data_IF_920071528696
#
_entry.id   IF_920071528696
#
_cell.length_a   1.000
_cell.length_b   1.000
_cell.length_c   1.000
_cell.angle_alpha   90.00
_cell.angle_beta   90.00
_cell.angle_gamma   90.00
#
_symmetry.space_group_name_H-M   'P 1'
#
loop_
_entity.id
_entity.type
_entity.pdbx_description
1 polymer ?
#
# COMPACT_ATOMS: atom_id res chain seq x y z
N UNK A 1 7.18 15.05 -13.14
CA UNK A 1 5.99 14.16 -13.49
C UNK A 1 6.77 13.20 -14.09
N UNK A 2 5.83 11.71 -14.19
CA UNK A 2 6.32 10.59 -14.15
C UNK A 2 5.29 10.05 -15.27
N UNK A 3 5.41 9.86 -15.95
CA UNK A 3 4.27 9.23 -17.24
C UNK A 3 4.97 7.75 -17.30
N UNK A 4 3.85 6.45 -17.37
CA UNK A 4 3.92 5.34 -17.73
C UNK A 4 2.70 5.09 -19.08
N UNK A 5 3.33 4.49 -20.04
CA UNK A 5 2.48 4.37 -21.15
C UNK A 5 2.60 3.17 -21.88
N UNK A 6 1.23 2.41 -21.62
CA UNK A 6 1.17 0.58 -22.38
C UNK A 6 2.63 -0.13 -21.49
N UNK A 7 2.67 -0.12 -20.60
CA UNK A 7 4.09 -0.87 -20.19
C UNK A 7 4.05 -2.03 -19.78
N UNK A 8 4.49 -3.05 -20.68
CA UNK A 8 4.44 -4.56 -20.09
C UNK A 8 5.53 -4.77 -20.02
N UNK A 9 6.44 -6.15 -19.07
CA UNK A 9 7.31 -6.80 -19.27
C UNK A 9 6.73 -8.23 -18.81
N UNK A 10 7.77 -8.81 -20.16
CA UNK A 10 7.77 -10.16 -20.34
C UNK A 10 9.18 -10.51 -19.30
N UNK A 11 9.07 -11.83 -18.89
CA UNK A 11 10.12 -12.95 -18.27
C UNK A 11 9.79 -14.64 -18.53
N UNK A 12 10.64 -14.35 -20.37
CA UNK A 12 10.01 -15.83 -20.97
C UNK A 12 8.83 -16.08 -21.24
N UNK A 13 8.13 -16.87 -20.66
CA UNK A 13 6.84 -16.76 -20.84
C UNK A 13 5.72 -15.92 -19.91
N UNK A 14 6.16 -16.00 -19.12
CA UNK A 14 5.40 -15.17 -17.93
C UNK A 14 5.38 -13.66 -18.01
N UNK A 15 4.65 -12.93 -17.94
CA UNK A 15 3.82 -11.64 -18.40
C UNK A 15 3.84 -11.13 -16.95
N UNK A 16 5.03 -10.33 -16.30
CA UNK A 16 4.59 -9.92 -14.82
C UNK A 16 4.04 -8.65 -14.72
N UNK A 17 4.11 -7.48 -15.98
CA UNK A 17 3.12 -6.36 -15.73
C UNK A 17 2.54 -6.84 -17.57
N UNK A 18 1.56 -5.89 -17.92
CA UNK A 18 0.72 -5.95 -18.90
C UNK A 18 -0.03 -5.23 -19.01
N UNK A 19 0.42 -3.91 -20.00
CA UNK A 19 -0.65 -2.73 -20.77
C UNK A 19 -0.63 -1.76 -19.67
N UNK A 20 0.02 -1.74 -18.75
CA UNK A 20 -0.08 -0.66 -17.57
C UNK A 20 0.20 0.62 -18.01
N UNK A 21 -0.36 1.78 -17.91
CA UNK A 21 -1.00 3.35 -18.18
C UNK A 21 -1.60 3.97 -17.20
N UNK A 22 -0.47 5.13 -16.61
CA UNK A 22 -0.77 6.44 -15.22
C UNK A 22 0.42 7.13 -15.71
N UNK A 23 0.15 8.29 -15.08
CA UNK A 23 0.80 9.65 -14.57
C UNK A 23 0.75 9.99 -13.63
N UNK A 24 1.94 10.20 -12.81
CA UNK A 24 1.90 11.03 -11.49
C UNK A 24 2.57 12.27 -11.57
N UNK A 25 1.81 13.16 -10.98
CA UNK A 25 2.42 14.73 -11.11
C UNK A 25 3.42 14.61 -9.79
N UNK A 26 4.12 16.09 -10.14
CA UNK A 26 4.90 16.32 -9.39
C UNK A 26 4.83 16.45 -7.50
N UNK A 27 5.38 16.72 -7.02
CA UNK A 27 4.68 16.79 -5.78
C UNK A 27 3.63 15.93 -5.04
N UNK A 28 3.66 14.97 -5.59
CA UNK A 28 2.02 13.61 -4.59
C UNK A 28 2.71 12.83 -4.19
N UNK A 29 2.40 12.39 -3.12
CA UNK A 29 2.94 11.25 -2.44
C UNK A 29 1.36 9.70 -2.96
N UNK A 30 2.23 8.86 -3.75
CA UNK A 30 1.50 8.16 -4.38
C UNK A 30 1.48 6.69 -3.96
N UNK A 31 0.60 6.19 -3.49
CA UNK A 31 0.86 4.40 -3.01
C UNK A 31 0.64 3.25 -4.29
N UNK A 32 1.37 2.45 -4.53
CA UNK A 32 1.35 1.31 -5.79
C UNK A 32 1.28 0.12 -4.94
N UNK A 33 -0.29 -0.14 -4.98
CA UNK A 33 -0.75 -1.36 -4.30
C UNK A 33 -1.35 -2.31 -5.24
N UNK A 34 -1.42 -3.67 -4.11
CA UNK A 34 -1.21 -4.83 -4.76
C UNK A 34 -1.01 -5.81 -4.20
N UNK A 35 -1.07 -6.77 -4.34
CA UNK A 35 -1.10 -8.19 -3.75
C UNK A 35 0.71 -8.82 -3.87
N UNK A 36 1.29 -9.56 -2.83
CA UNK A 36 2.36 -10.58 -3.71
C UNK A 36 2.68 -10.94 -5.40
N UNK A 37 3.65 -10.56 -6.08
CA UNK A 37 3.34 -11.03 -6.98
C UNK A 37 2.50 -10.13 -8.10
N UNK A 38 1.93 -9.27 -7.49
CA UNK A 38 0.86 -8.69 -8.49
C UNK A 38 2.16 -7.38 -9.65
N UNK A 39 2.99 -7.43 -9.76
CA UNK A 39 3.98 -6.34 -10.69
C UNK A 39 4.37 -5.57 -10.15
N UNK A 40 4.68 -4.95 -8.63
CA UNK A 40 4.64 -3.51 -8.39
C UNK A 40 6.16 -3.54 -8.45
N UNK A 41 7.24 -3.98 -7.79
CA UNK A 41 8.23 -3.96 -7.70
C UNK A 41 8.90 -4.14 -8.98
N UNK A 42 8.10 -4.89 -10.07
CA UNK A 42 8.02 -4.92 -11.90
C UNK A 42 8.65 -3.26 -12.38
N UNK A 43 7.58 -2.96 -11.87
CA UNK A 43 7.00 -2.08 -12.27
C UNK A 43 7.85 -0.99 -12.04
N UNK A 44 8.16 -0.78 -10.58
CA UNK A 44 9.35 0.34 -10.02
C UNK A 44 10.17 0.02 -10.59
N UNK A 45 10.76 -1.39 -10.70
CA UNK A 45 12.12 -1.24 -11.19
C UNK A 45 11.74 -0.67 -12.87
N UNK A 46 11.25 -1.03 -13.83
CA UNK A 46 11.26 -0.08 -15.06
C UNK A 46 11.08 1.58 -14.81
N UNK A 47 10.41 1.90 -13.51
CA UNK A 47 10.15 3.63 -13.59
C UNK A 47 11.82 3.93 -13.02
N UNK A 48 12.39 2.99 -12.35
CA UNK A 48 13.97 3.36 -12.00
C UNK A 48 14.78 3.41 -13.28
N UNK A 49 14.43 2.61 -14.24
CA UNK A 49 15.34 2.62 -15.20
C UNK A 49 16.32 1.15 -15.29
N UNK A 50 15.93 0.38 -13.41
CA UNK A 50 16.71 -0.74 -13.42
C UNK A 50 16.62 -2.18 -14.36
N UNK A 51 14.89 -1.66 -15.10
CA UNK A 51 14.46 -2.90 -15.80
C UNK A 51 14.01 -2.29 -17.09
N UNK A 52 14.15 -2.65 -18.30
CA UNK A 52 13.81 -2.02 -19.48
C UNK A 52 12.50 -2.73 -19.79
N UNK A 53 11.43 -1.93 -19.88
CA UNK A 53 10.03 -2.50 -20.48
C UNK A 53 10.14 -3.37 -21.80
N UNK A 54 9.22 -4.36 -22.18
CA UNK A 54 9.25 -5.26 -23.51
C UNK A 54 8.83 -4.26 -24.44
N UNK A 55 7.83 -3.62 -23.76
CA UNK A 55 6.67 -3.35 -24.45
C UNK A 55 6.51 -1.59 -23.99
N UNK A 56 5.91 -0.78 -24.76
CA UNK A 56 5.68 0.75 -24.15
C UNK A 56 7.00 2.09 -23.71
N UNK A 57 6.42 3.30 -23.09
CA UNK A 57 7.69 3.48 -22.78
C UNK A 57 7.67 4.45 -21.09
N UNK A 58 8.46 5.21 -20.55
CA UNK A 58 8.29 5.98 -19.52
C UNK A 58 8.76 6.73 -19.52
N UNK A 59 8.42 8.05 -19.58
CA UNK A 59 8.87 9.50 -19.43
C UNK A 59 8.85 9.76 -17.71
N UNK A 60 10.24 10.86 -17.95
CA UNK A 60 10.69 11.50 -16.85
C UNK A 60 10.94 13.00 -16.79
N UNK A 61 9.59 14.01 -16.85
CA UNK A 61 9.33 15.31 -16.68
C UNK A 61 9.60 15.43 -18.63
N UNK A 62 9.08 14.61 -19.38
CA UNK A 62 9.25 14.39 -20.99
C UNK A 62 10.42 13.76 -21.34
N UNK A 63 11.27 13.31 -20.52
CA UNK A 63 12.52 12.50 -21.08
C UNK A 63 12.65 11.15 -20.74
N UNK A 64 12.76 10.41 -22.19
CA UNK A 64 12.63 8.84 -22.10
C UNK A 64 13.73 8.25 -21.38
N UNK A 65 13.69 7.39 -20.19
CA UNK A 65 14.10 6.86 -19.56
C UNK A 65 15.40 6.12 -20.28
N UNK A 66 14.39 4.98 -21.76
CA UNK A 66 15.32 4.44 -22.41
C UNK A 66 16.69 5.63 -23.08
N UNK A 67 16.18 6.36 -23.58
CA UNK A 67 17.12 7.33 -24.14
C UNK A 67 18.13 8.18 -23.88
N UNK A 68 17.53 8.64 -22.64
CA UNK A 68 18.49 9.40 -21.62
C UNK A 68 18.69 8.57 -20.13
N UNK A 69 19.04 7.39 -19.70
CA UNK A 69 19.53 6.62 -18.80
C UNK A 69 19.85 7.56 -17.50
N UNK A 70 20.82 8.08 -17.87
CA UNK A 70 21.46 8.69 -16.84
C UNK A 70 20.76 9.96 -16.03
N UNK A 71 20.63 10.74 -17.01
CA UNK A 71 19.95 12.12 -16.82
C UNK A 71 18.54 11.89 -15.89
N UNK A 72 17.94 10.84 -16.50
CA UNK A 72 16.40 10.46 -15.71
C UNK A 72 16.77 9.96 -14.17
N UNK A 73 17.99 8.58 -14.21
CA UNK A 73 17.96 8.24 -12.80
C UNK A 73 18.78 9.08 -11.76
N UNK A 74 19.60 10.45 -12.28
CA UNK A 74 19.58 11.52 -11.53
C UNK A 74 18.62 12.16 -10.89
N UNK A 75 17.45 12.02 -11.46
CA UNK A 75 15.99 12.37 -11.00
C UNK A 75 15.41 11.46 -9.89
N UNK A 76 16.15 10.41 -9.82
CA UNK A 76 15.18 9.41 -9.31
C UNK A 76 16.24 8.83 -8.02
N UNK A 77 15.30 8.85 -6.74
CA UNK A 77 15.63 8.24 -5.64
C UNK A 77 15.66 6.83 -5.51
N UNK A 78 15.68 5.72 -5.43
CA UNK A 78 15.45 4.40 -5.02
C UNK A 78 16.00 3.60 -4.04
N UNK A 79 14.63 2.66 -3.52
CA UNK A 79 14.80 2.57 -2.20
C UNK A 79 14.22 0.93 -2.40
N UNK A 80 14.72 -0.16 -2.52
CA UNK A 80 14.42 -1.66 -2.87
C UNK A 80 13.83 -1.99 -1.17
N UNK A 81 13.19 -3.07 -1.84
CA UNK A 81 12.52 -3.42 -0.39
C UNK A 81 13.71 -4.48 0.72
N UNK A 82 15.05 -4.60 -0.20
CA UNK A 82 15.54 -5.27 0.69
C UNK A 82 16.83 -4.44 -0.05
N UNK A 83 17.50 -3.60 1.13
CA UNK A 83 18.59 -2.80 0.20
C UNK A 83 19.87 -3.48 0.84
N UNK A 84 20.71 -3.44 -0.17
CA UNK A 84 22.42 -4.36 -0.83
C UNK A 84 23.22 -3.17 0.12
N UNK A 85 23.63 -3.39 1.15
CA UNK A 85 24.20 -2.01 2.23
C UNK A 85 25.02 -3.09 2.57
N UNK A 86 26.50 -2.84 2.74
CA UNK A 86 27.87 -3.06 2.93
C UNK A 86 27.88 -3.28 4.62
N UNK A 87 27.31 -4.56 4.38
CA UNK A 87 26.91 -4.91 6.58
C UNK A 87 28.07 -4.49 7.52
N UNK A 88 29.78 -4.40 6.94
CA UNK A 88 30.65 -4.04 7.58
C UNK A 88 31.23 -3.42 7.64
N UNK A 89 30.57 -2.17 7.37
CA UNK A 89 30.73 -0.68 7.41
C UNK A 89 30.01 -0.31 8.53
N UNK A 90 30.76 0.75 8.81
CA UNK A 90 29.78 1.94 9.78
C UNK A 90 29.12 2.92 9.31
N UNK A 91 27.82 3.36 9.67
CA UNK A 91 26.97 3.66 9.03
C UNK A 91 27.34 5.08 8.63
N UNK A 92 28.69 6.11 9.24
CA UNK A 92 28.84 7.01 8.66
C UNK A 92 29.81 6.95 7.60
N UNK A 93 30.66 5.98 7.74
CA UNK A 93 31.91 5.78 6.25
C UNK A 93 31.23 5.06 5.32
N UNK A 94 29.71 4.52 5.46
CA UNK A 94 29.03 4.22 4.27
C UNK A 94 28.60 5.03 3.95
N UNK A 95 28.27 6.25 4.30
CA UNK A 95 27.41 7.02 3.66
C UNK A 95 28.61 8.58 3.46
N UNK A 96 29.55 8.20 3.68
CA UNK A 96 30.37 9.31 3.31
C UNK A 96 30.73 8.51 2.24
N UNK A 97 31.10 7.33 1.78
CA UNK A 97 31.74 6.56 0.80
C UNK A 97 30.18 6.76 -0.62
N UNK A 98 29.23 6.49 -0.20
CA UNK A 98 27.67 6.93 -1.12
C UNK A 98 28.06 8.38 -1.56
N UNK A 99 28.45 9.60 -0.38
CA UNK A 99 28.28 10.72 -1.20
C UNK A 99 29.61 10.95 -2.11
N UNK A 100 30.33 10.56 -1.82
CA UNK A 100 31.88 10.45 -2.81
C UNK A 100 31.37 9.93 -3.80
N UNK A 101 30.47 8.92 -4.06
CA UNK A 101 30.15 8.22 -5.52
C UNK A 101 29.31 9.12 -6.32
N UNK A 102 28.95 9.98 -5.05
CA UNK A 102 27.29 11.00 -6.05
C UNK A 102 28.33 12.15 -6.51
N UNK A 103 29.15 12.42 -6.10
CA UNK A 103 30.14 13.71 -6.12
C UNK A 103 29.70 14.66 -4.88
N UNK A 104 28.80 14.44 -4.08
CA UNK A 104 28.65 15.25 -3.09
C UNK A 104 29.47 15.38 -2.03
N UNK A 105 29.57 16.57 -1.16
CA UNK A 105 30.68 16.87 -0.07
C UNK A 105 30.19 15.75 1.10
N UNK A 106 30.99 15.40 1.59
CA UNK A 106 30.36 14.33 2.31
C UNK A 106 30.11 14.76 4.02
N UNK A 107 30.65 15.91 3.95
CA UNK A 107 30.99 17.18 4.90
C UNK A 107 29.87 17.82 5.57
N UNK A 108 29.12 17.71 4.09
CA UNK A 108 27.79 18.63 4.20
C UNK A 108 26.38 17.26 4.16
N UNK A 109 26.40 16.71 3.11
CA UNK A 109 25.33 15.72 2.92
C UNK A 109 25.06 14.82 4.37
N UNK A 110 26.21 14.12 4.59
CA UNK A 110 26.22 13.06 5.80
C UNK A 110 25.36 13.58 7.04
N UNK A 111 25.76 14.80 7.41
CA UNK A 111 24.87 15.83 8.86
C UNK A 111 23.64 16.25 8.22
N UNK A 112 23.16 15.89 6.95
CA UNK A 112 21.92 16.87 6.46
C UNK A 112 20.65 15.55 6.99
N UNK A 113 21.71 14.16 5.81
CA UNK A 113 20.92 13.28 5.81
C UNK A 113 20.67 12.20 7.34
N UNK A 114 21.66 12.43 8.28
CA UNK A 114 21.81 12.06 9.46
C UNK A 114 20.90 12.53 10.21
N UNK A 115 20.25 13.77 10.06
CA UNK A 115 19.15 14.57 10.64
C UNK A 115 17.94 14.17 10.22
N UNK A 116 17.90 14.54 8.71
CA UNK A 116 16.34 13.86 8.31
C UNK A 116 16.02 12.41 8.09
N UNK A 117 16.95 11.59 8.36
CA UNK A 117 16.67 10.01 8.57
C UNK A 117 16.44 9.95 9.94
N UNK A 118 16.75 10.04 10.74
CA UNK A 118 17.09 10.14 12.23
C UNK A 118 18.11 8.85 12.46
N UNK A 119 19.29 9.37 12.00
CA UNK A 119 20.36 8.44 12.55
C UNK A 119 21.53 8.53 13.28
N UNK A 120 21.68 9.45 13.91
CA UNK A 120 22.37 10.37 15.09
C UNK A 120 22.84 9.10 16.21
N UNK A 121 22.27 7.79 16.65
CA UNK A 121 22.13 6.84 17.46
C UNK A 121 22.63 6.45 16.76
N UNK A 122 23.28 5.69 15.54
CA UNK A 122 23.56 4.70 15.25
C UNK A 122 24.76 4.78 14.33
N UNK A 123 25.16 6.03 14.12
CA UNK A 123 26.28 7.04 13.09
C UNK A 123 27.92 5.73 13.32
N UNK A 124 27.90 5.34 14.58
CA UNK A 124 29.05 4.76 14.92
C UNK A 124 28.87 3.20 14.81
N UNK A 125 27.65 2.76 14.20
CA UNK A 125 27.65 1.09 14.37
C UNK A 125 27.85 0.73 12.75
N UNK A 126 28.36 -0.56 13.20
CA UNK A 126 28.02 -1.46 11.84
C UNK A 126 26.79 -1.44 11.51
N UNK A 127 26.77 -1.36 9.83
CA UNK A 127 25.22 -1.36 9.13
C UNK A 127 24.59 -3.07 9.85
N UNK A 128 25.41 -4.38 9.85
CA UNK A 128 25.09 -5.39 10.49
C UNK A 128 24.62 -5.37 11.58
N UNK A 129 24.73 -4.47 12.58
CA UNK A 129 24.24 -4.71 13.82
C UNK A 129 22.92 -3.87 14.03
N UNK A 130 22.49 -3.58 13.04
CA UNK A 130 21.52 -2.15 12.96
C UNK A 130 20.18 -3.10 13.12
N UNK A 131 18.92 -2.61 13.93
CA UNK A 131 17.99 -3.48 13.91
C UNK A 131 16.97 -3.02 12.20
N UNK A 132 16.18 -3.84 12.23
CA UNK A 132 15.51 -3.65 10.53
C UNK A 132 14.92 -2.60 10.17
N UNK A 133 14.49 -1.75 11.13
CA UNK A 133 14.00 -0.01 11.01
C UNK A 133 15.20 0.92 10.57
N UNK A 134 16.41 0.89 11.68
CA UNK A 134 17.53 1.71 11.36
C UNK A 134 18.23 0.98 10.09
N UNK A 135 18.35 -0.17 9.43
CA UNK A 135 18.87 -0.29 8.23
C UNK A 135 17.96 0.41 6.98
N UNK A 136 16.66 0.16 7.38
CA UNK A 136 15.32 1.03 6.46
C UNK A 136 16.23 2.54 6.26
N UNK A 137 16.19 3.21 7.42
CA UNK A 137 16.29 4.96 7.77
C UNK A 137 18.03 5.19 6.71
N UNK A 138 18.79 4.08 7.29
CA UNK A 138 20.11 3.73 5.91
C UNK A 138 20.00 3.97 4.81
N UNK A 139 18.97 2.82 4.23
CA UNK A 139 18.64 2.73 2.99
C UNK A 139 17.90 3.83 2.42
N UNK A 140 16.95 4.73 3.08
CA UNK A 140 16.66 5.91 3.03
C UNK A 140 17.17 6.94 3.02
N UNK A 141 18.81 7.11 3.46
CA UNK A 141 19.19 8.44 3.58
C UNK A 141 20.21 7.88 2.06
N UNK A 142 20.46 6.56 1.73
CA UNK A 142 21.35 6.27 0.60
C UNK A 142 20.62 6.48 -0.86
N UNK A 143 19.18 6.52 -0.82
CA UNK A 143 18.00 6.89 -2.10
C UNK A 143 17.74 8.56 -2.13
N UNK A 144 18.60 9.26 -0.90
CA UNK A 144 18.46 10.79 -0.86
C UNK A 144 19.32 11.01 -1.23
N UNK A 145 20.65 10.50 -1.37
CA UNK A 145 22.24 10.71 -1.33
C UNK A 145 22.08 12.15 -2.27
N UNK A 146 22.14 11.91 -3.52
CA UNK A 146 21.87 12.96 -4.59
C UNK A 146 20.92 13.90 -5.19
N UNK A 147 20.23 13.81 -3.76
CA UNK A 147 19.18 14.95 -3.67
C UNK A 147 17.85 14.83 -4.72
N UNK A 148 17.05 13.26 -5.25
CA UNK A 148 16.20 13.56 -5.76
C UNK A 148 15.37 14.24 -5.79
N UNK A 149 14.57 14.56 -7.04
CA UNK A 149 13.12 15.53 -6.92
C UNK A 149 12.21 13.91 -7.41
N UNK A 150 12.72 12.57 -7.30
CA UNK A 150 11.22 11.51 -7.20
C UNK A 150 11.93 10.50 -6.70
N UNK A 151 11.32 9.96 -5.07
CA UNK A 151 11.52 9.18 -4.27
C UNK A 151 10.51 7.40 -4.71
N UNK A 152 11.50 6.72 -5.04
CA UNK A 152 10.53 5.25 -5.29
C UNK A 152 11.00 4.65 -3.64
N UNK A 153 10.23 3.81 -3.52
CA UNK A 153 10.36 2.91 -2.13
C UNK A 153 9.43 1.60 -2.38
N UNK A 154 10.12 0.61 -2.07
CA UNK A 154 9.54 -1.22 -2.28
C UNK A 154 9.47 -1.36 -0.85
N UNK A 155 7.96 -1.19 -0.88
CA UNK A 155 7.58 -1.85 0.65
C UNK A 155 8.86 -1.38 2.08
N UNK A 156 8.73 0.10 1.90
CA UNK A 156 9.65 0.55 2.92
C UNK A 156 9.27 0.82 4.82
N UNK A 157 8.90 -0.10 5.49
CA UNK A 157 7.57 -0.75 6.64
C UNK A 157 7.49 -2.10 6.83
N UNK A 158 8.19 -2.89 5.40
CA UNK A 158 7.50 -4.17 5.33
C UNK A 158 8.28 -4.68 7.29
N UNK A 159 8.42 -5.44 7.53
CA UNK A 159 8.63 -6.43 8.74
C UNK A 159 9.19 -5.36 10.21
N UNK A 160 8.40 -4.40 10.08
CA UNK A 160 9.03 -3.12 11.05
C UNK A 160 7.79 -3.25 11.72
N UNK A 161 8.37 -2.95 13.59
CA UNK A 161 7.44 -2.80 14.64
C UNK A 161 6.72 -1.72 14.51
N UNK A 162 5.33 -1.53 15.17
CA UNK A 162 4.22 -0.29 14.66
C UNK A 162 4.99 1.01 15.45
N UNK A 163 5.70 0.63 16.13
CA UNK A 163 6.75 2.16 16.40
C UNK A 163 7.53 2.58 15.07
N UNK A 164 8.23 1.39 14.39
CA UNK A 164 9.57 2.16 13.51
C UNK A 164 8.54 2.11 12.67
N UNK A 165 7.63 1.58 11.89
CA UNK A 165 6.03 2.13 11.10
C UNK A 165 6.37 3.35 11.39
N UNK A 166 5.62 4.13 12.37
CA UNK A 166 5.01 5.27 12.47
C UNK A 166 6.40 6.52 12.41
N UNK A 167 7.91 6.36 12.81
CA UNK A 167 8.58 6.58 12.45
C UNK A 167 8.78 6.96 10.73
N UNK A 168 8.94 5.95 10.07
CA UNK A 168 9.47 5.76 8.68
C UNK A 168 8.36 6.46 8.23
N UNK A 169 7.00 6.27 8.80
CA UNK A 169 6.05 6.97 7.95
C UNK A 169 6.26 8.63 7.85
N UNK A 170 6.27 9.27 8.99
CA UNK A 170 7.00 10.20 9.49
C UNK A 170 8.19 11.20 8.94
N UNK A 171 8.97 10.55 8.44
CA UNK A 171 10.27 10.65 7.34
C UNK A 171 9.21 11.05 5.80
N UNK A 172 9.04 10.11 5.88
CA UNK A 172 8.38 9.93 4.43
C UNK A 172 7.26 10.96 3.97
N UNK A 173 6.40 11.59 5.21
CA UNK A 173 5.87 12.72 4.81
C UNK A 173 6.39 14.08 4.74
N UNK A 174 7.85 13.74 5.78
CA UNK A 174 8.37 15.32 5.44
C UNK A 174 9.13 15.02 4.11
N UNK A 175 9.61 14.16 4.03
CA UNK A 175 10.29 14.20 2.39
C UNK A 175 9.44 14.65 1.71
N UNK A 176 7.88 14.09 1.32
CA UNK A 176 6.81 14.11 0.27
C UNK A 176 6.63 15.33 0.18
N UNK A 177 6.56 16.90 1.37
CA UNK A 177 6.23 18.15 0.99
C UNK A 177 7.29 18.84 0.04
N UNK A 178 8.27 18.13 -0.26
CA UNK A 178 9.06 18.85 -1.29
C UNK A 178 9.35 17.98 -2.25
N UNK A 179 9.45 16.83 -2.38
CA UNK A 179 9.55 15.75 -3.19
C UNK A 179 8.19 14.67 -3.82
N UNK A 180 8.60 14.25 -5.19
CA UNK A 180 7.18 13.45 -5.37
C UNK A 180 7.49 11.99 -5.01
N UNK A 181 6.79 11.45 -4.50
CA UNK A 181 7.22 9.69 -3.42
C UNK A 181 6.22 8.85 -4.31
N UNK A 182 6.87 7.62 -4.65
CA UNK A 182 6.00 6.65 -4.84
C UNK A 182 6.23 5.49 -3.83
N UNK A 183 5.27 4.88 -3.14
CA UNK A 183 5.57 4.20 -2.12
C UNK A 183 4.91 2.68 -2.09
N UNK A 184 5.11 1.55 -2.67
CA UNK A 184 4.75 0.22 -2.65
C UNK A 184 4.33 -0.29 -1.31
N UNK A 185 2.96 -0.69 -1.53
CA UNK A 185 2.76 -1.78 -0.32
C UNK A 185 1.44 -2.77 -0.33
N UNK A 186 1.53 -3.84 0.21
CA UNK A 186 0.39 -4.14 0.27
C UNK A 186 -0.82 -4.24 1.23
N UNK A 187 -0.17 -3.37 1.94
CA UNK A 187 -0.81 -3.02 3.05
C UNK A 187 -1.96 -1.58 2.90
N UNK A 188 -3.16 -1.54 2.78
CA UNK A 188 -3.97 -0.59 2.75
C UNK A 188 -4.21 0.74 3.60
N UNK A 189 -3.94 0.10 5.03
CA UNK A 189 -3.65 1.21 6.08
C UNK A 189 -2.57 2.21 5.93
N UNK A 190 -1.19 1.66 5.18
CA UNK A 190 -0.36 2.41 5.12
C UNK A 190 -0.56 3.38 3.76
N UNK A 191 -1.39 2.98 2.29
CA UNK A 191 -1.54 4.07 1.52
C UNK A 191 -2.81 5.45 2.52
N UNK A 192 -3.89 4.56 2.59
CA UNK A 192 -4.58 5.81 3.75
C UNK A 192 -4.03 6.99 4.38
N UNK A 193 -2.71 6.73 5.55
CA UNK A 193 -2.03 7.16 5.91
C UNK A 193 -0.84 8.45 5.44
N UNK A 194 -0.18 7.59 4.25
CA UNK A 194 0.65 8.22 3.69
C UNK A 194 0.20 8.92 2.26
N UNK A 195 -0.51 8.42 1.64
CA UNK A 195 -0.74 8.81 0.24
C UNK A 195 -2.02 9.45 0.08
N UNK A 196 -2.15 10.49 -0.98
CA UNK A 196 -3.34 11.16 -1.58
C UNK A 196 -4.48 10.52 -2.56
N UNK A 197 -3.59 9.32 -3.23
CA UNK A 197 -3.77 8.41 -4.02
C UNK A 197 -3.43 7.20 -4.18
N UNK A 198 -3.92 6.09 -4.47
CA UNK A 198 -3.69 4.56 -4.87
C UNK A 198 -3.73 4.61 -6.07
N UNK A 199 -2.85 3.80 -6.47
CA UNK A 199 -2.93 2.92 -8.32
C UNK A 199 -2.57 1.69 -7.99
N UNK A 200 -3.67 0.69 -8.39
CA UNK A 200 -3.94 -0.53 -7.30
C UNK A 200 -3.31 -1.40 -8.84
N UNK A 201 -2.54 -2.07 -8.71
CA UNK A 201 -2.34 -3.55 -9.87
C UNK A 201 -2.29 -4.88 -9.08
N UNK A 202 -3.15 -5.38 -10.06
CA UNK A 202 -3.59 -7.09 -9.96
C UNK A 202 -2.98 -7.80 -10.94
N UNK A 203 -2.68 -8.84 -10.51
CA UNK A 203 -2.62 -9.92 -12.22
C UNK A 203 -1.74 -9.48 -13.13
N UNK A 204 -0.48 -8.46 -12.67
CA UNK A 204 0.17 -7.28 -13.91
C UNK A 204 -0.42 -6.47 -14.40
N UNK A 205 -1.86 -6.37 -14.03
CA UNK A 205 -2.55 -4.97 -14.91
C UNK A 205 -2.88 -3.77 -14.06
N UNK A 206 -3.05 -2.88 -14.48
CA UNK A 206 -4.03 -1.92 -13.53
C UNK A 206 -5.33 -1.36 -13.31
N UNK A 207 -5.82 -2.34 -12.04
CA UNK A 207 -7.05 -2.15 -11.89
C UNK A 207 -8.03 -0.96 -11.32
N UNK A 208 -7.04 0.26 -10.63
CA UNK A 208 -7.92 1.34 -9.97
C UNK A 208 -6.68 2.47 -10.20
N UNK A 209 -6.84 3.43 -10.06
CA UNK A 209 -6.05 4.27 -10.13
C UNK A 209 -7.17 5.73 -9.90
N UNK A 210 -7.10 6.22 -8.02
CA UNK A 210 -8.03 7.07 -7.89
C UNK A 210 -7.22 7.91 -6.81
N UNK A 211 -8.18 9.16 -5.96
CA UNK A 211 -7.46 9.62 -4.93
C UNK A 211 -8.30 8.20 -3.67
N UNK A 212 -7.98 8.57 -2.24
CA UNK A 212 -8.25 7.53 -1.57
C UNK A 212 -9.35 7.58 -0.96
N UNK A 213 -9.85 9.07 -0.74
CA UNK A 213 -11.45 9.55 -0.80
C UNK A 213 -12.02 9.20 -1.60
N UNK A 214 -12.19 9.36 -3.18
CA UNK A 214 -13.06 8.41 -4.25
C UNK A 214 -13.21 7.12 -4.40
N UNK A 215 -11.92 6.35 -3.59
CA UNK A 215 -11.64 5.00 -3.23
C UNK A 215 -12.89 4.77 -2.30
N UNK A 216 -12.89 5.59 -0.82
CA UNK A 216 -13.50 5.15 0.19
C UNK A 216 -14.85 5.78 -0.15
N UNK A 217 -15.50 6.91 -1.14
CA UNK A 217 -16.84 7.32 -2.03
C UNK A 217 -17.39 6.27 -2.66
N UNK A 218 -16.64 5.79 -4.15
CA UNK A 218 -17.16 4.68 -4.65
C UNK A 218 -17.52 3.16 -4.15
N UNK A 219 -16.41 3.25 -3.22
CA UNK A 219 -16.75 1.83 -2.25
C UNK A 219 -17.19 1.54 -0.91
N UNK A 220 -17.71 2.52 -0.33
CA UNK A 220 -17.64 2.85 0.87
C UNK A 220 -19.00 3.22 1.15
N UNK A 221 -20.10 3.00 0.05
CA UNK A 221 -21.44 3.28 -0.36
C UNK A 221 -22.40 1.86 0.67
N UNK A 222 -21.58 0.82 0.08
CA UNK A 222 -22.19 0.11 0.89
C UNK A 222 -22.04 -0.13 2.48
N UNK A 223 -23.23 0.53 3.24
CA UNK A 223 -23.56 0.24 4.58
C UNK A 223 -23.19 -1.22 4.90
N UNK A 224 -22.52 -1.43 5.85
CA UNK A 224 -22.54 -2.95 6.18
C UNK A 224 -22.68 -2.96 7.67
N UNK A 225 -23.92 -3.71 8.28
CA UNK A 225 -24.56 -3.99 9.21
C UNK A 225 -24.09 -4.91 9.95
N UNK A 226 -22.32 -5.22 11.34
CA UNK A 226 -21.98 -6.24 11.37
C UNK A 226 -22.96 -6.63 12.98
N UNK A 227 -23.80 -7.63 13.13
CA UNK A 227 -24.45 -8.05 14.37
C UNK A 227 -24.07 -9.38 14.76
N UNK A 228 -23.84 -8.94 16.55
CA UNK A 228 -22.95 -10.05 17.17
C UNK A 228 -24.69 -10.93 17.65
N UNK A 229 -24.83 -11.69 17.04
CA UNK A 229 -26.53 -12.71 17.81
C UNK A 229 -26.14 -14.35 18.89
N UNK A 230 -26.91 -14.44 19.47
CA UNK A 230 -26.87 -15.57 20.26
C UNK A 230 -27.18 -16.94 19.31
N UNK A 231 -26.00 -17.86 19.24
CA UNK A 231 -26.34 -19.27 18.97
C UNK A 231 -27.86 -19.40 17.64
N UNK A 232 -28.15 -19.32 17.27
CA UNK A 232 -29.15 -19.99 16.32
C UNK A 232 -28.91 -20.68 14.61
N UNK A 233 -30.22 -20.94 13.88
CA UNK A 233 -29.62 -21.56 12.98
C UNK A 233 -29.27 -20.42 11.89
N UNK A 234 -28.09 -20.64 11.20
CA UNK A 234 -27.55 -19.22 10.61
C UNK A 234 -28.50 -18.94 9.11
N UNK A 235 -29.47 -20.61 8.44
CA UNK A 235 -30.54 -20.49 7.63
C UNK A 235 -31.32 -19.69 7.59
N UNK A 236 -31.98 -19.68 9.02
CA UNK A 236 -33.24 -19.31 9.44
C UNK A 236 -32.75 -17.97 9.45
N UNK A 237 -31.73 -17.63 10.38
CA UNK A 237 -31.49 -16.29 10.72
C UNK A 237 -31.32 -15.32 9.46
N UNK A 238 -30.68 -15.94 8.38
CA UNK A 238 -30.45 -15.15 7.29
C UNK A 238 -31.72 -14.97 6.14
N UNK A 239 -32.61 -15.87 6.39
CA UNK A 239 -33.92 -15.80 6.01
C UNK A 239 -34.72 -14.62 6.16
N UNK A 240 -34.72 -14.56 7.49
CA UNK A 240 -35.32 -13.48 8.52
C UNK A 240 -34.27 -11.56 8.10
N UNK A 241 -33.70 -12.29 7.59
CA UNK A 241 -33.04 -10.30 7.92
C UNK A 241 -33.09 -9.69 6.52
N UNK A 242 -32.96 -11.20 5.62
CA UNK A 242 -33.12 -10.58 4.02
C UNK A 242 -34.91 -10.27 4.04
N UNK A 243 -36.03 -10.31 4.98
CA UNK A 243 -37.35 -9.89 4.74
C UNK A 243 -36.98 -8.22 4.91
N UNK A 244 -36.08 -7.47 5.65
CA UNK A 244 -35.58 -6.33 6.07
C UNK A 244 -35.36 -5.58 4.56
N UNK A 245 -36.13 -4.47 4.36
CA UNK A 245 -35.77 -3.83 3.20
C UNK A 245 -34.41 -3.06 2.79
N UNK A 246 -34.04 -3.08 1.66
CA UNK A 246 -32.66 -2.77 1.51
C UNK A 246 -31.40 -3.78 1.45
N UNK A 247 -31.98 -5.13 2.36
CA UNK A 247 -30.55 -5.58 2.46
C UNK A 247 -30.33 -6.29 1.01
N UNK A 248 -28.73 -6.28 0.87
CA UNK A 248 -28.48 -6.99 -0.62
C UNK A 248 -28.06 -8.48 0.32
N UNK A 249 -27.01 -8.68 1.14
CA UNK A 249 -26.42 -10.28 1.47
C UNK A 249 -26.30 -9.79 2.70
N UNK A 250 -25.90 -11.14 2.73
CA UNK A 250 -25.94 -11.34 4.69
C UNK A 250 -24.79 -12.76 4.18
N UNK A 251 -23.97 -12.46 5.47
CA UNK A 251 -22.90 -13.54 5.16
C UNK A 251 -21.94 -13.77 6.68
N UNK A 252 -22.33 -15.38 6.96
CA UNK A 252 -21.49 -15.31 8.52
C UNK A 252 -20.09 -15.25 8.46
N UNK A 253 -19.63 -14.23 9.53
CA UNK A 253 -18.53 -14.11 9.66
C UNK A 253 -17.75 -15.13 10.91
N UNK A 254 -18.52 -15.16 11.63
CA UNK A 254 -17.71 -16.03 12.61
C UNK A 254 -18.59 -17.17 13.06
N UNK A 255 -18.30 -18.05 14.35
CA UNK A 255 -19.01 -18.68 15.35
C UNK A 255 -17.99 -19.20 16.64
N UNK A 256 -18.37 -18.61 18.02
CA UNK A 256 -17.45 -19.19 18.74
C UNK A 256 -18.37 -18.89 19.75
N UNK A 257 -18.21 -20.14 20.90
CA UNK A 257 -18.19 -20.00 22.20
C UNK A 257 -17.05 -19.60 23.09
N UNK A 258 -17.53 -18.47 23.59
CA UNK A 258 -16.53 -17.99 24.60
C UNK A 258 -17.37 -18.17 25.57
N UNK A 259 -16.63 -18.29 27.26
CA UNK A 259 -17.77 -18.25 28.97
C UNK A 259 -19.00 -19.06 28.93
N UNK A 260 -18.91 -19.96 27.73
CA UNK A 260 -20.69 -20.55 27.79
C UNK A 260 -21.25 -20.10 27.07
N UNK A 261 -21.30 -18.89 26.25
CA UNK A 261 -21.78 -18.11 25.73
C UNK A 261 -21.60 -18.52 24.10
N UNK A 262 -22.64 -19.24 23.37
CA UNK A 262 -22.19 -19.41 21.82
C UNK A 262 -22.70 -18.26 21.26
N UNK A 263 -21.81 -17.59 20.22
CA UNK A 263 -22.47 -16.14 19.23
C UNK A 263 -21.92 -16.63 18.08
N UNK A 264 -22.48 -16.06 17.09
CA UNK A 264 -22.26 -15.98 15.67
C UNK A 264 -22.21 -14.23 15.58
N UNK A 265 -21.54 -13.81 14.51
CA UNK A 265 -20.99 -12.53 14.34
C UNK A 265 -21.63 -12.55 12.25
N UNK A 266 -22.43 -12.16 11.80
CA UNK A 266 -23.29 -12.25 11.29
C UNK A 266 -22.84 -10.53 9.76
N UNK A 267 -22.58 -10.37 8.88
CA UNK A 267 -22.31 -8.92 8.24
C UNK A 267 -23.41 -9.18 7.49
N UNK A 268 -24.12 -7.91 7.47
CA UNK A 268 -25.38 -7.39 6.19
C UNK A 268 -25.32 -6.44 5.44
N UNK A 269 -24.59 -6.45 4.33
CA UNK A 269 -24.65 -5.54 3.39
C UNK A 269 -25.84 -4.97 2.70
N UNK A 270 -25.64 -3.49 2.78
CA UNK A 270 -26.97 -2.89 2.46
C UNK A 270 -27.07 -2.10 1.09
N UNK A 271 -27.69 -2.11 0.28
CA UNK A 271 -28.16 -1.56 -0.68
C UNK A 271 -28.32 0.04 -0.50
N UNK A 272 -26.97 1.08 -1.04
CA UNK A 272 -27.16 1.95 -0.78
C UNK A 272 -26.31 2.84 0.72
N UNK A 273 -27.08 4.30 1.25
CA UNK A 273 -26.78 4.83 2.60
C UNK A 273 -27.80 4.37 3.14
N UNK A 274 -29.02 3.71 3.17
CA UNK A 274 -30.29 3.81 3.88
C UNK A 274 -29.80 2.84 5.25
N UNK A 275 -30.28 3.67 6.30
CA UNK A 275 -30.17 3.26 7.61
C UNK A 275 -31.21 2.34 8.15
N UNK A 276 -30.41 0.75 8.51
CA UNK A 276 -31.34 -0.31 8.55
C UNK A 276 -31.22 -0.71 9.42
N UNK A 277 -30.78 -0.39 10.98
CA UNK A 277 -30.40 -0.80 11.81
C UNK A 277 -31.87 -0.83 13.09
N UNK A 278 -32.74 -0.16 12.85
CA UNK A 278 -33.86 0.37 13.71
C UNK A 278 -34.89 -0.64 13.05
N UNK A 279 -34.73 -1.32 11.62
CA UNK A 279 -35.74 -2.29 11.21
C UNK A 279 -35.33 -3.38 11.62
N UNK A 280 -33.68 -3.72 11.52
CA UNK A 280 -32.97 -4.72 12.18
C UNK A 280 -33.15 -5.38 13.54
N UNK A 281 -33.41 -4.35 14.36
CA UNK A 281 -33.39 -4.51 15.60
C UNK A 281 -34.78 -4.90 16.15
N UNK A 282 -36.10 -4.48 15.56
CA UNK A 282 -37.03 -3.91 15.47
C UNK A 282 -37.16 -6.03 15.11
N UNK A 283 -37.16 -6.19 13.76
CA UNK A 283 -36.99 -8.00 13.33
C UNK A 283 -36.69 -9.29 14.03
N UNK A 284 -35.36 -8.31 14.71
CA UNK A 284 -34.36 -9.42 15.78
C UNK A 284 -35.16 -9.59 17.55
N UNK A 285 -35.50 -8.25 17.53
CA UNK A 285 -36.55 -8.57 18.84
C UNK A 285 -37.65 -9.47 18.41
N UNK A 286 -39.05 -9.46 18.02
CA UNK A 286 -40.01 -10.18 17.40
C UNK A 286 -39.55 -11.08 16.87
N UNK A 287 -38.98 -11.40 16.49
CA UNK A 287 -38.07 -12.68 16.42
C UNK A 287 -37.62 -13.75 17.27
N UNK A 288 -37.17 -13.21 18.69
CA UNK A 288 -36.39 -13.60 20.12
C UNK A 288 -35.14 -13.88 19.62
N UNK A 289 -34.52 -13.32 18.67
CA UNK A 289 -33.40 -13.27 18.58
C UNK A 289 -32.23 -12.68 19.50
N UNK A 290 -31.50 -13.40 20.24
CA UNK A 290 -30.54 -12.42 21.55
C UNK A 290 -29.18 -11.37 20.68
N UNK A 291 -29.55 -10.43 20.53
CA UNK A 291 -28.80 -9.09 20.05
C UNK A 291 -27.51 -8.97 21.30
N UNK A 292 -26.53 -9.29 20.85
CA UNK A 292 -25.77 -8.68 21.73
C UNK A 292 -25.07 -7.49 21.40
N UNK A 293 -24.52 -7.45 20.19
CA UNK A 293 -24.19 -6.03 19.75
C UNK A 293 -25.00 -6.09 17.79
N UNK A 294 -24.53 -4.56 18.18
CA UNK A 294 -25.23 -4.17 16.18
C UNK A 294 -24.09 -2.61 16.12
N UNK A 295 -23.36 -2.95 14.86
CA UNK A 295 -22.78 -1.84 14.62
C UNK A 295 -22.77 -1.44 13.30
N UNK A 296 -22.15 -0.26 12.75
CA UNK A 296 -22.22 -0.14 11.52
C UNK A 296 -20.85 -0.47 11.43
N UNK A 297 -20.26 -1.39 10.50
CA UNK A 297 -19.06 -1.61 9.28
C UNK A 297 -19.24 -1.13 8.33
N UNK A 298 -18.18 0.24 8.25
CA UNK A 298 -17.92 0.87 6.95
C UNK A 298 -17.30 0.23 6.33
N UNK A 299 -18.07 -0.84 4.94
CA UNK A 299 -16.37 -1.21 3.51
C UNK A 299 -15.30 -0.41 4.16
N UNK A 300 -14.23 -1.09 4.52
CA UNK A 300 -12.80 -0.58 5.07
C UNK A 300 -12.38 -0.85 3.18
N UNK A 301 -11.18 0.08 3.22
CA UNK A 301 -10.81 -0.30 1.62
C UNK A 301 -10.26 -1.54 1.27
N UNK A 302 -10.25 -2.50 2.32
CA UNK A 302 -9.67 -3.58 2.13
C UNK A 302 -10.67 -4.50 1.67
N UNK A 303 -11.38 -4.36 2.14
CA UNK A 303 -12.48 -4.75 1.45
C UNK A 303 -12.89 -4.41 -0.10
N UNK A 304 -12.79 -3.65 -0.51
CA UNK A 304 -12.91 -2.88 -2.06
C UNK A 304 -11.30 -3.67 -2.40
N UNK A 305 -9.88 -3.42 -1.94
CA UNK A 305 -8.89 -4.26 -2.57
C UNK A 305 -9.24 -5.80 -2.70
N UNK A 306 -9.65 -5.97 -1.74
CA UNK A 306 -9.96 -7.69 -1.83
C UNK A 306 -10.88 -7.52 -3.08
N UNK A 307 -12.06 -7.36 -3.02
CA UNK A 307 -13.18 -7.20 -4.01
C UNK A 307 -12.35 -6.83 -5.53
N UNK A 308 -11.58 -5.83 -5.85
CA UNK A 308 -10.97 -5.38 -6.77
C UNK A 308 -9.75 -6.13 -7.21
N UNK A 309 -9.26 -7.45 -5.95
CA UNK A 309 -7.85 -8.25 -6.69
C UNK A 309 -8.66 -9.48 -6.98
N UNK A 310 -9.39 -9.96 -6.32
CA UNK A 310 -10.02 -11.42 -6.11
C UNK A 310 -10.51 -11.47 -7.64
N UNK A 311 -11.75 -10.72 -8.57
CA UNK A 311 -12.05 -11.23 -9.63
C UNK A 311 -11.41 -11.38 -10.74
N UNK A 312 -9.70 -10.35 -10.59
CA UNK A 312 -9.01 -11.13 -11.95
C UNK A 312 -7.88 -12.32 -11.81
N UNK A 313 -7.90 -12.43 -10.28
CA UNK A 313 -7.15 -13.54 -10.21
C UNK A 313 -8.03 -15.19 -10.69
N UNK A 314 -9.33 -14.78 -10.62
CA UNK A 314 -10.26 -16.04 -11.63
C UNK A 314 -10.61 -15.77 -12.84
N UNK A 315 -9.76 -15.02 -13.58
CA UNK A 315 -10.19 -14.72 -15.27
C UNK A 315 -8.45 -15.57 -15.89
N UNK A 316 -7.42 -15.28 -14.76
CA UNK A 316 -6.07 -15.31 -14.92
C UNK A 316 -5.77 -17.21 -14.91
N UNK A 317 -6.76 -18.17 -14.41
CA UNK A 317 -6.84 -19.66 -14.24
C UNK A 317 -7.78 -20.58 -14.91
N UNK A 318 -8.06 -19.47 -16.15
CA UNK A 318 -9.06 -19.93 -16.97
C UNK A 318 -8.15 -20.06 -18.44
#
# INVERSE_FOLDING_TARGET
>A
MIEVSHVSRNFGAFRAVNDVSFSIPTGQIVGLLGPNGAGKTTTMRMITGFLEPSEGQILIDGTDISTAPVESKRKIGYMPESAPLYGEMIVEDYLKYIAQMHGEDPAVKVPELCKECGLKEVMSKNISELSRGNRQRVSLAHALMHDPEILILDEPTSGLDPNQVEDVRAIIREIGKTRTVIVSTHILSEVETLCSRAIIIAGGKLVADSNIEDLKEKFGHELSVKLTVGKTDYEQLEKDIRTVNAVDTVRKVSETDQDGLSVMEVLVSVNGIQEIRPELCKMLVEKNYALYEMCIERNSLEDVFHALTTNETTEAKK
#
